data_IF_650260775250
#
_entry.id   IF_650260775250
#
_cell.length_a   1.000
_cell.length_b   1.000
_cell.length_c   1.000
_cell.angle_alpha   90.00
_cell.angle_beta   90.00
_cell.angle_gamma   90.00
#
_symmetry.space_group_name_H-M   'P 1'
#
loop_
_entity.id
_entity.type
_entity.pdbx_description
1 polymer ?
#
# COMPACT_ATOMS: atom_id res chain seq x y z
N UNK A 1 28.77 -15.48 58.94
CA UNK A 1 29.08 -14.57 57.93
C UNK A 1 27.91 -15.23 57.01
N UNK A 2 26.61 -14.07 57.09
CA UNK A 2 25.70 -14.71 56.52
C UNK A 2 25.69 -14.35 54.57
N UNK A 3 25.57 -15.24 54.40
CA UNK A 3 24.56 -15.06 52.54
C UNK A 3 23.58 -14.99 52.16
N UNK A 4 22.77 -13.67 51.61
CA UNK A 4 21.61 -13.81 51.39
C UNK A 4 21.47 -14.08 50.09
N UNK A 5 20.66 -15.23 50.09
CA UNK A 5 20.20 -15.59 48.41
C UNK A 5 18.92 -14.66 47.89
N UNK A 6 19.21 -13.99 46.73
CA UNK A 6 18.20 -12.62 46.14
C UNK A 6 17.48 -13.90 44.88
N UNK A 7 16.40 -14.21 45.09
CA UNK A 7 15.65 -14.93 44.10
C UNK A 7 14.84 -13.83 43.36
N UNK A 8 15.06 -13.54 41.79
CA UNK A 8 14.13 -12.35 41.61
C UNK A 8 13.10 -13.42 40.16
N UNK A 9 11.81 -13.50 40.78
CA UNK A 9 10.44 -13.93 40.16
C UNK A 9 10.62 -12.54 39.25
N UNK A 10 10.38 -13.26 38.03
CA UNK A 10 9.82 -12.78 36.27
C UNK A 10 8.59 -13.30 36.26
N UNK A 11 7.80 -12.32 36.01
CA UNK A 11 6.34 -12.33 35.75
C UNK A 11 5.93 -12.55 34.48
N UNK A 12 5.80 -13.81 33.73
CA UNK A 12 5.62 -13.45 32.06
C UNK A 12 3.88 -12.85 32.44
N UNK A 13 3.72 -12.06 31.58
CA UNK A 13 2.51 -11.47 31.11
C UNK A 13 2.63 -12.05 29.74
N UNK A 14 1.27 -12.85 29.13
CA UNK A 14 1.04 -13.41 27.98
C UNK A 14 -0.13 -12.28 27.64
N UNK A 15 -0.17 -11.94 26.39
CA UNK A 15 -0.95 -11.16 25.83
C UNK A 15 -1.48 -11.76 24.48
N UNK A 16 -2.77 -12.36 24.65
CA UNK A 16 -3.40 -12.81 22.74
C UNK A 16 -3.51 -11.75 22.46
N UNK A 17 -3.00 -11.84 20.76
CA UNK A 17 -3.58 -11.29 19.86
C UNK A 17 -4.48 -12.03 19.15
N UNK A 18 -6.25 -11.36 18.98
CA UNK A 18 -6.85 -11.50 17.96
C UNK A 18 -6.52 -11.89 16.63
N UNK A 19 -7.05 -13.06 15.66
CA UNK A 19 -6.56 -13.05 14.51
C UNK A 19 -7.61 -12.20 13.76
N UNK A 20 -7.26 -11.40 13.23
CA UNK A 20 -7.90 -9.90 11.88
C UNK A 20 -7.86 -10.56 10.78
N UNK A 21 -8.76 -11.06 9.99
CA UNK A 21 -9.07 -11.15 8.67
C UNK A 21 -8.73 -10.56 8.05
N UNK A 22 -7.54 -10.18 6.78
CA UNK A 22 -7.09 -9.10 5.78
C UNK A 22 -8.51 -9.29 4.20
N UNK A 23 -9.51 -8.15 4.86
CA UNK A 23 -10.60 -8.18 3.60
C UNK A 23 -9.93 -7.28 2.81
N UNK A 24 -9.95 -7.84 1.73
CA UNK A 24 -9.29 -7.28 0.26
C UNK A 24 -10.70 -6.10 0.13
N UNK A 25 -10.12 -4.45 -0.62
CA UNK A 25 -11.12 -3.52 -0.61
C UNK A 25 -10.95 -3.06 -2.07
N UNK A 26 -11.67 -3.92 -2.80
CA UNK A 26 -12.31 -3.41 -4.33
C UNK A 26 -12.86 -2.44 -3.84
N UNK A 27 -12.30 -1.10 -4.22
CA UNK A 27 -12.86 0.46 -4.38
C UNK A 27 -13.86 0.70 -5.31
N UNK A 28 -14.74 0.14 -5.73
CA UNK A 28 -16.20 0.50 -6.68
C UNK A 28 -17.47 0.38 -5.47
N UNK A 29 -16.74 1.33 -4.95
CA UNK A 29 -18.28 1.91 -3.94
C UNK A 29 -19.18 3.19 -4.19
N UNK A 30 -20.25 3.22 -4.86
CA UNK A 30 -21.10 4.22 -4.61
C UNK A 30 -20.76 5.24 -3.77
N UNK A 31 -20.27 6.57 -4.46
CA UNK A 31 -20.28 7.83 -3.11
C UNK A 31 -21.62 8.29 -2.92
N UNK A 32 -22.80 7.82 -2.20
CA UNK A 32 -23.96 8.85 -1.73
C UNK A 32 -23.52 9.66 -0.78
N UNK A 33 -23.85 11.08 -0.98
CA UNK A 33 -23.82 12.24 -0.48
C UNK A 33 -24.74 12.41 0.20
N UNK A 34 -25.07 12.97 1.80
CA UNK A 34 -25.96 13.17 2.44
C UNK A 34 -26.27 14.63 2.27
N UNK A 35 -27.61 14.72 2.18
CA UNK A 35 -28.75 16.27 2.73
C UNK A 35 -28.03 16.81 3.89
N UNK A 36 -27.41 17.71 3.52
CA UNK A 36 -26.36 19.21 4.29
C UNK A 36 -27.59 20.20 4.63
N UNK A 37 -27.06 20.62 5.91
CA UNK A 37 -28.14 21.86 6.35
C UNK A 37 -29.40 21.70 6.16
N UNK A 38 -30.59 22.13 7.00
CA UNK A 38 -31.87 22.20 6.85
C UNK A 38 -32.61 23.53 5.86
N UNK A 39 -31.55 24.47 5.55
CA UNK A 39 -31.63 25.38 4.04
C UNK A 39 -31.39 25.24 2.88
N UNK A 40 -30.79 24.35 2.67
CA UNK A 40 -30.11 23.49 0.82
C UNK A 40 -31.70 22.78 0.36
N UNK A 41 -31.61 23.85 -0.51
CA UNK A 41 -32.30 23.08 -1.79
C UNK A 41 -31.81 22.52 -2.78
N UNK A 42 -30.82 22.16 -2.82
CA UNK A 42 -29.66 21.06 -3.45
C UNK A 42 -29.61 19.99 -2.44
N UNK A 43 -29.78 18.63 -2.97
CA UNK A 43 -29.68 17.64 -2.75
C UNK A 43 -28.71 17.00 -3.06
N UNK A 44 -28.25 15.69 -1.84
CA UNK A 44 -26.74 14.77 -2.16
C UNK A 44 -27.17 13.92 -3.63
N UNK A 45 -27.68 14.01 -4.20
CA UNK A 45 -28.09 13.55 -5.45
C UNK A 45 -28.10 14.38 -6.72
N UNK A 46 -28.02 15.56 -6.27
CA UNK A 46 -27.46 16.85 -7.44
C UNK A 46 -26.12 16.33 -8.03
N UNK A 47 -25.44 16.06 -7.52
CA UNK A 47 -24.26 15.62 -8.46
C UNK A 47 -23.31 14.44 -8.50
N UNK A 48 -22.29 14.47 -9.20
CA UNK A 48 -21.87 13.25 -9.79
C UNK A 48 -20.01 13.06 -9.19
N UNK A 49 -19.81 12.56 -8.13
CA UNK A 49 -18.49 12.77 -8.19
C UNK A 49 -17.73 11.61 -8.28
N UNK A 50 -16.65 10.80 -9.25
CA UNK A 50 -15.52 10.41 -9.54
C UNK A 50 -14.50 10.66 -8.96
N UNK A 51 -13.56 10.04 -8.72
CA UNK A 51 -12.13 10.00 -8.08
C UNK A 51 -11.18 9.15 -8.61
N UNK A 52 -9.88 9.45 -9.04
CA UNK A 52 -9.01 8.62 -9.09
C UNK A 52 -7.93 8.98 -8.71
N UNK A 53 -6.50 8.01 -8.52
CA UNK A 53 -5.46 8.27 -8.23
C UNK A 53 -4.29 7.46 -9.07
N UNK A 54 -3.19 8.11 -8.98
CA UNK A 54 -2.22 7.88 -10.25
C UNK A 54 -1.38 6.51 -8.93
N UNK A 55 -1.18 6.04 -9.93
CA UNK A 55 -0.22 4.50 -8.91
C UNK A 55 0.68 4.64 -7.83
N UNK A 56 1.53 6.02 -7.81
CA UNK A 56 2.34 6.30 -6.94
C UNK A 56 1.58 7.04 -5.81
N UNK A 57 0.24 7.32 -6.02
CA UNK A 57 -1.20 7.94 -4.98
C UNK A 57 -0.97 9.96 -4.52
N UNK A 58 -0.10 10.09 -5.67
CA UNK A 58 0.56 11.49 -5.40
C UNK A 58 -0.63 12.13 -6.48
N UNK A 59 -0.57 11.97 -7.39
CA UNK A 59 -1.78 12.64 -8.50
C UNK A 59 -3.60 12.31 -8.16
N UNK A 60 -4.13 13.01 -7.48
CA UNK A 60 -5.25 12.89 -7.68
C UNK A 60 -6.26 13.58 -8.33
N UNK A 61 -7.45 12.86 -9.12
CA UNK A 61 -8.70 13.67 -9.85
C UNK A 61 -9.79 13.72 -9.49
N UNK A 62 -10.39 14.51 -9.04
CA UNK A 62 -12.10 14.44 -8.60
C UNK A 62 -12.65 14.97 -10.32
N UNK A 63 -13.37 14.55 -10.29
CA UNK A 63 -14.32 14.70 -12.03
C UNK A 63 -15.78 14.63 -11.05
N UNK A 64 -16.44 16.27 -11.12
CA UNK A 64 -18.01 16.51 -10.73
C UNK A 64 -18.48 16.96 -12.00
N UNK A 65 -19.48 16.19 -11.94
CA UNK A 65 -20.67 16.39 -12.98
C UNK A 65 -21.98 16.75 -12.16
N UNK A 66 -22.75 17.76 -13.01
CA UNK A 66 -24.79 17.87 -12.58
C UNK A 66 -25.15 16.24 -12.48
N UNK A 67 -25.87 16.19 -11.87
CA UNK A 67 -26.89 15.17 -12.35
C UNK A 67 -27.94 15.61 -13.59
N UNK A 68 -28.03 14.93 -14.40
CA UNK A 68 -28.74 15.49 -15.42
C UNK A 68 -30.50 15.68 -15.10
N UNK A 69 -30.57 14.52 -14.22
CA UNK A 69 -31.90 13.91 -13.60
C UNK A 69 -32.36 15.16 -12.49
N UNK A 70 -31.48 15.91 -12.01
CA UNK A 70 -32.02 16.93 -11.32
C UNK A 70 -31.94 18.64 -11.64
N UNK A 71 -31.99 19.39 -11.17
CA UNK A 71 -32.15 20.63 -11.57
C UNK A 71 -31.15 21.60 -10.69
N UNK A 72 -29.49 20.99 -10.72
CA UNK A 72 -28.47 21.12 -9.96
C UNK A 72 -28.09 22.62 -10.07
N UNK A 73 -27.68 23.05 -8.89
CA UNK A 73 -27.23 24.72 -9.39
C UNK A 73 -25.65 24.53 -10.51
N UNK A 74 -25.42 25.63 -10.57
CA UNK A 74 -23.63 25.63 -10.58
C UNK A 74 -23.18 25.37 -9.06
N UNK A 75 -21.69 24.84 -9.51
CA UNK A 75 -20.68 24.59 -8.37
C UNK A 75 -19.75 26.06 -7.98
N UNK A 76 -19.82 26.62 -6.55
CA UNK A 76 -19.47 27.85 -6.43
C UNK A 76 -18.07 26.68 -5.56
N UNK A 77 -17.93 26.31 -4.91
CA UNK A 77 -16.51 25.10 -4.54
C UNK A 77 -16.71 24.10 -4.21
N UNK A 78 -15.96 23.09 -4.01
CA UNK A 78 -15.95 21.79 -3.99
C UNK A 78 -14.94 21.62 -2.10
N UNK A 79 -14.82 21.08 -1.50
CA UNK A 79 -14.37 20.98 -0.03
C UNK A 79 -13.78 19.75 0.24
N UNK A 80 -12.75 18.87 0.40
CA UNK A 80 -12.36 17.57 0.75
C UNK A 80 -11.82 17.66 2.04
N UNK A 81 -12.14 16.94 2.79
CA UNK A 81 -11.71 17.03 4.34
C UNK A 81 -9.80 16.36 4.22
N UNK A 82 -9.11 16.29 4.67
CA UNK A 82 -7.42 15.61 4.34
C UNK A 82 -6.85 15.38 6.03
N UNK A 83 -8.16 15.57 6.84
CA UNK A 83 -7.55 14.93 8.11
C UNK A 83 -8.01 13.31 7.98
N UNK A 84 -7.21 12.64 7.33
CA UNK A 84 -7.77 10.94 7.50
C UNK A 84 -6.18 10.45 7.77
N UNK A 85 -5.45 10.82 8.76
CA UNK A 85 -3.89 10.16 9.30
C UNK A 85 -3.50 10.55 10.23
N UNK A 86 -4.39 11.58 11.12
CA UNK A 86 -3.89 12.42 12.36
C UNK A 86 -2.82 13.15 11.88
N UNK A 87 -1.57 13.10 12.43
CA UNK A 87 -0.51 13.92 12.21
C UNK A 87 0.15 13.82 10.31
N UNK A 88 -0.17 12.45 10.16
CA UNK A 88 1.01 12.35 8.97
C UNK A 88 0.03 12.69 7.79
N UNK A 89 -1.43 13.15 7.87
CA UNK A 89 -2.18 13.50 6.86
C UNK A 89 -1.78 14.24 5.76
N UNK A 90 -2.07 14.26 4.95
CA UNK A 90 -1.97 15.30 3.31
C UNK A 90 -2.37 16.81 4.34
N UNK A 91 -1.82 17.88 4.23
CA UNK A 91 -2.06 19.50 4.51
C UNK A 91 -1.98 19.94 3.29
N UNK A 92 -2.54 21.19 3.56
CA UNK A 92 -2.65 22.41 2.45
C UNK A 92 -0.96 22.72 2.00
N UNK A 93 -0.17 22.91 2.70
CA UNK A 93 1.84 22.60 2.67
C UNK A 93 1.86 21.98 1.15
N UNK A 94 1.59 20.49 1.52
CA UNK A 94 2.04 18.86 0.93
C UNK A 94 1.63 19.19 -0.40
N UNK A 95 0.70 20.15 -0.91
CA UNK A 95 -0.02 20.82 -2.22
C UNK A 95 1.36 21.26 -3.37
N UNK A 96 1.73 20.43 -4.21
CA UNK A 96 2.69 21.37 -5.11
C UNK A 96 2.10 22.00 -6.04
N UNK A 97 0.75 21.59 -6.84
CA UNK A 97 -0.49 21.73 -7.98
C UNK A 97 -1.75 21.63 -8.02
N UNK A 98 -2.23 22.26 -8.02
CA UNK A 98 -3.84 21.80 -8.15
C UNK A 98 -4.55 22.69 -9.49
N UNK A 99 -4.78 21.94 -10.53
CA UNK A 99 -5.91 23.02 -11.30
C UNK A 99 -7.05 22.39 -11.20
N UNK A 100 -8.56 23.16 -12.10
CA UNK A 100 -9.02 23.01 -12.19
C UNK A 100 -9.73 23.46 -13.90
N UNK A 101 -10.32 22.02 -14.31
CA UNK A 101 -10.31 22.53 -16.00
C UNK A 101 -8.63 23.07 -16.75
N UNK A 102 -7.69 22.48 -16.52
CA UNK A 102 -6.34 22.57 -17.00
C UNK A 102 -6.17 23.65 -16.50
N UNK A 103 -6.80 24.94 -15.45
CA UNK A 103 -6.15 26.26 -15.49
C UNK A 103 -5.66 26.20 -13.65
N UNK A 104 -4.70 27.09 -13.18
CA UNK A 104 -4.24 26.99 -11.44
C UNK A 104 -5.89 27.10 -11.30
N UNK A 105 -5.89 26.30 -9.53
CA UNK A 105 -7.28 26.41 -9.14
C UNK A 105 -6.82 27.23 -7.86
N UNK A 106 -7.58 28.16 -7.86
CA UNK A 106 -8.30 29.08 -6.19
C UNK A 106 -8.62 27.92 -5.26
N UNK A 107 -7.55 27.90 -4.52
CA UNK A 107 -7.00 26.73 -3.49
C UNK A 107 -7.22 27.75 -2.07
N UNK A 108 -8.40 27.80 -0.80
CA UNK A 108 -8.04 28.31 0.40
C UNK A 108 -8.18 27.02 1.88
N UNK A 109 -7.36 27.62 2.50
CA UNK A 109 -7.81 26.71 4.26
C UNK A 109 -8.90 26.75 4.83
N UNK A 110 -9.83 28.08 4.06
CA UNK A 110 -10.80 28.82 5.27
C UNK A 110 -12.01 28.29 3.99
N UNK A 111 -13.01 27.99 5.07
CA UNK A 111 -14.55 27.82 3.94
C UNK A 111 -14.76 29.59 3.90
N UNK A 112 -14.51 30.34 4.74
CA UNK A 112 -15.11 31.93 5.12
C UNK A 112 -16.45 32.12 5.90
N UNK A 113 -17.13 33.05 6.49
CA UNK A 113 -18.16 33.04 7.02
C UNK A 113 -19.53 32.86 6.20
N UNK A 114 -20.42 32.49 6.61
CA UNK A 114 -21.63 32.32 5.97
C UNK A 114 -22.17 31.09 4.94
N UNK A 115 -21.18 30.06 4.39
CA UNK A 115 -21.54 29.45 3.33
C UNK A 115 -22.20 28.06 3.87
N UNK A 116 -22.59 27.88 4.81
CA UNK A 116 -23.69 26.52 5.45
C UNK A 116 -22.89 25.32 5.15
N UNK A 117 -21.54 25.28 4.47
CA UNK A 117 -21.02 24.42 4.80
C UNK A 117 -20.14 23.52 5.79
N UNK A 118 -19.70 24.44 6.68
CA UNK A 118 -19.00 24.80 7.98
C UNK A 118 -18.20 23.72 8.13
N UNK A 119 -17.20 23.10 7.39
CA UNK A 119 -15.97 22.01 7.72
C UNK A 119 -14.94 21.85 8.74
N UNK A 120 -15.45 23.30 9.41
CA UNK A 120 -14.90 23.50 10.66
C UNK A 120 -15.48 22.76 12.18
N UNK A 121 -16.77 22.27 11.65
CA UNK A 121 -17.35 21.30 12.62
C UNK A 121 -16.70 20.23 12.76
N UNK A 122 -15.95 19.37 11.80
CA UNK A 122 -15.63 18.06 11.32
C UNK A 122 -14.39 18.19 11.40
N UNK A 123 -13.35 19.04 10.72
CA UNK A 123 -11.71 18.91 10.29
C UNK A 123 -11.71 20.51 10.60
N UNK A 124 -10.35 20.90 10.95
CA UNK A 124 -9.14 22.01 10.96
C UNK A 124 -8.59 21.79 9.52
N UNK A 125 -8.66 20.53 8.84
CA UNK A 125 -7.51 20.44 7.64
C UNK A 125 -8.43 19.78 6.44
N UNK A 126 -8.83 20.19 6.05
CA UNK A 126 -9.32 20.30 4.26
C UNK A 126 -8.71 21.74 3.73
N UNK A 127 -9.30 21.42 2.47
CA UNK A 127 -8.96 21.87 1.14
C UNK A 127 -10.44 23.07 0.82
N UNK A 128 -10.38 23.82 0.30
CA UNK A 128 -11.54 24.25 -0.38
C UNK A 128 -11.20 24.67 -1.89
N UNK A 129 -11.74 24.23 -2.83
CA UNK A 129 -11.73 24.61 -4.72
C UNK A 129 -12.71 25.73 -4.72
N UNK A 130 -12.19 26.76 -5.09
CA UNK A 130 -13.46 27.58 -6.10
C UNK A 130 -13.19 26.87 -7.19
N UNK A 131 -14.79 26.81 -7.84
CA UNK A 131 -14.53 26.73 -9.25
C UNK A 131 -15.57 27.64 -9.99
N UNK A 132 -15.55 27.81 -10.95
CA UNK A 132 -16.51 28.49 -12.39
C UNK A 132 -17.12 27.46 -13.17
N UNK A 133 -18.37 28.28 -13.94
CA UNK A 133 -18.82 27.49 -15.02
C UNK A 133 -19.78 26.74 -14.69
N UNK A 134 -20.00 25.83 -15.88
CA UNK A 134 -21.35 25.32 -15.27
C UNK A 134 -20.90 23.23 -15.50
N UNK A 135 -19.68 22.73 -14.97
CA UNK A 135 -19.30 21.50 -15.54
C UNK A 135 -19.46 20.81 -16.62
N UNK A 136 -19.13 19.63 -16.66
CA UNK A 136 -17.99 18.84 -15.59
C UNK A 136 -17.28 19.97 -14.92
N UNK A 137 -16.21 19.82 -13.87
CA UNK A 137 -15.44 20.06 -13.35
C UNK A 137 -14.11 19.24 -12.96
N UNK A 138 -13.00 19.16 -13.25
CA UNK A 138 -12.30 18.04 -13.29
C UNK A 138 -11.12 18.95 -12.42
N UNK A 139 -11.00 18.61 -11.39
CA UNK A 139 -10.16 18.88 -10.30
C UNK A 139 -8.82 18.08 -10.52
N UNK A 140 -7.35 18.53 -10.63
CA UNK A 140 -6.37 17.61 -10.24
C UNK A 140 -5.63 18.11 -8.97
N UNK A 141 -5.01 17.71 -8.38
CA UNK A 141 -4.04 17.89 -6.99
C UNK A 141 -3.13 17.07 -6.80
N UNK A 142 -1.95 17.90 -7.42
CA UNK A 142 -0.84 16.59 -7.04
C UNK A 142 -0.15 17.35 -5.47
N UNK A 143 0.10 16.14 -4.50
CA UNK A 143 0.96 16.62 -3.85
C UNK A 143 2.43 16.13 -3.71
N UNK A 144 3.53 16.34 -2.73
CA UNK A 144 4.54 16.14 -2.57
C UNK A 144 5.04 15.00 -2.89
N UNK A 145 4.45 14.18 -2.21
CA UNK A 145 4.19 12.57 -2.19
C UNK A 145 2.89 11.79 -2.25
N UNK A 146 3.27 10.64 -2.42
CA UNK A 146 2.04 9.51 -2.48
C UNK A 146 1.63 9.30 -1.25
N UNK A 147 0.23 9.07 -1.19
CA UNK A 147 -1.13 9.27 -0.40
C UNK A 147 -1.84 7.81 -0.25
N UNK A 148 -1.95 6.74 0.55
CA UNK A 148 -3.24 5.94 0.07
C UNK A 148 -4.36 6.54 -0.15
N UNK A 149 -5.63 5.56 -0.19
CA UNK A 149 -6.42 5.95 -0.28
C UNK A 149 -7.48 5.22 0.76
N UNK A 150 -8.18 6.77 1.20
CA UNK A 150 -9.39 6.27 2.04
C UNK A 150 -10.84 6.88 1.74
N UNK A 151 -12.07 6.22 2.25
CA UNK A 151 -13.22 7.04 2.15
C UNK A 151 -13.50 8.24 3.26
N UNK A 152 -13.24 9.75 3.09
CA UNK A 152 -13.42 10.55 3.89
C UNK A 152 -14.76 11.87 3.28
N UNK A 153 -14.75 12.69 4.08
CA UNK A 153 -15.74 13.31 3.90
C UNK A 153 -15.19 14.62 2.81
N UNK A 154 -16.51 14.66 2.06
CA UNK A 154 -16.58 15.98 1.37
C UNK A 154 -17.28 17.06 1.74
N UNK A 155 -17.26 18.00 0.18
CA UNK A 155 -18.95 19.28 0.98
C UNK A 155 -19.05 19.61 -0.69
N UNK A 156 -20.12 19.53 -1.19
CA UNK A 156 -20.29 20.23 -2.09
C UNK A 156 -21.26 21.88 -2.20
N UNK A 157 -20.49 23.30 -2.28
CA UNK A 157 -21.48 24.12 -2.14
C UNK A 157 -22.23 24.65 -3.50
N UNK A 158 -23.24 25.06 -3.54
CA UNK A 158 -23.99 25.38 -4.60
C UNK A 158 -25.28 26.72 -4.53
N UNK A 159 -25.06 27.60 -5.58
CA UNK A 159 -26.21 28.44 -4.59
C UNK A 159 -26.15 29.16 -3.72
N UNK A 160 -27.20 28.48 -2.76
CA UNK A 160 -27.03 28.93 -1.20
C UNK A 160 -27.33 27.84 -0.51
N UNK A 161 -26.71 26.44 -1.40
CA UNK A 161 -26.89 25.48 -0.26
C UNK A 161 -25.57 24.83 -0.21
N UNK A 162 -25.54 23.38 0.44
CA UNK A 162 -24.10 22.72 0.76
C UNK A 162 -24.61 21.50 1.29
N UNK A 163 -24.13 20.34 0.53
CA UNK A 163 -24.35 18.76 0.57
C UNK A 163 -23.07 18.46 0.74
N UNK A 164 -22.97 17.54 2.14
CA UNK A 164 -22.28 16.68 2.32
C UNK A 164 -21.91 14.99 1.73
N UNK A 165 -20.56 14.44 1.75
CA UNK A 165 -21.42 13.42 1.40
C UNK A 165 -19.70 12.70 1.23
N UNK A 166 -19.33 11.53 1.30
CA UNK A 166 -17.80 10.23 1.33
C UNK A 166 -17.45 10.23 0.09
N UNK A 167 -16.29 10.52 -0.22
CA UNK A 167 -15.28 10.12 -1.48
C UNK A 167 -14.21 9.82 -0.89
N UNK A 168 -13.33 9.14 -1.96
CA UNK A 168 -11.88 9.17 -1.75
C UNK A 168 -11.55 10.35 -1.72
N UNK A 169 -10.62 9.89 -0.58
CA UNK A 169 -9.45 11.48 -0.29
C UNK A 169 -8.28 10.63 0.19
N UNK A 170 -7.39 11.63 0.04
CA UNK A 170 -5.54 11.07 0.80
C UNK A 170 -5.64 11.07 1.99
N UNK A 171 -5.47 9.54 2.46
CA UNK A 171 -5.20 8.58 3.45
C UNK A 171 -3.72 8.87 4.27
N UNK A 172 -3.02 8.01 5.02
CA UNK A 172 -2.31 8.22 5.18
C UNK A 172 -0.74 8.39 4.13
N UNK A 173 0.24 8.67 4.19
CA UNK A 173 1.56 8.63 3.46
C UNK A 173 1.67 7.40 3.02
N UNK A 174 2.11 7.05 1.62
CA UNK A 174 2.47 5.86 0.77
C UNK A 174 4.10 6.53 1.53
N UNK A 175 4.66 5.15 2.51
CA UNK A 175 6.09 5.12 2.72
C UNK A 175 6.86 4.65 0.84
N UNK A 176 7.39 5.71 0.94
CA UNK A 176 8.19 4.86 -0.76
C UNK A 176 8.67 3.49 -0.38
N UNK A 177 8.20 2.47 -1.13
CA UNK A 177 8.67 1.12 -1.14
C UNK A 177 10.08 0.77 -0.87
N UNK A 178 10.35 0.31 -0.11
CA UNK A 178 11.82 0.28 -0.05
C UNK A 178 11.90 -1.44 -0.15
N UNK A 179 12.43 -1.74 -1.03
CA UNK A 179 13.13 -3.38 -1.22
C UNK A 179 14.12 -3.76 -0.36
N UNK A 180 14.48 -4.73 0.73
CA UNK A 180 15.32 -5.40 1.28
C UNK A 180 15.92 -6.45 0.19
N UNK A 181 17.53 -6.31 0.15
CA UNK A 181 18.32 -7.44 -0.35
C UNK A 181 17.88 -9.24 -0.02
N UNK A 182 18.32 -9.93 -0.68
CA UNK A 182 18.10 -11.55 -0.10
C UNK A 182 18.85 -11.33 1.16
N UNK A 183 19.79 -10.59 1.71
CA UNK A 183 21.08 -11.01 2.44
C UNK A 183 20.27 -10.23 3.25
N UNK A 184 19.38 -9.22 3.34
CA UNK A 184 18.57 -9.19 4.63
C UNK A 184 17.67 -9.95 5.46
N UNK A 185 17.25 -10.37 4.60
CA UNK A 185 15.90 -11.65 5.22
C UNK A 185 16.24 -12.80 5.27
N UNK A 186 17.08 -13.67 4.34
CA UNK A 186 18.09 -15.06 4.24
C UNK A 186 19.36 -15.20 5.35
N UNK A 187 20.34 -13.96 5.30
CA UNK A 187 21.73 -14.43 5.58
C UNK A 187 21.75 -13.89 7.16
N UNK A 188 20.75 -12.60 7.05
CA UNK A 188 20.73 -11.64 8.46
C UNK A 188 19.75 -12.11 9.06
N UNK A 189 18.71 -12.62 8.82
CA UNK A 189 17.86 -13.26 9.72
C UNK A 189 17.25 -12.22 11.02
N UNK A 190 17.32 -13.12 11.47
CA UNK A 190 16.36 -12.86 13.16
C UNK A 190 17.64 -12.33 14.12
N UNK A 191 19.16 -12.51 14.00
CA UNK A 191 20.22 -11.83 14.68
C UNK A 191 20.60 -10.40 14.66
N UNK A 192 20.29 -9.65 13.21
CA UNK A 192 20.88 -8.55 13.19
C UNK A 192 20.00 -7.09 12.87
N UNK A 193 18.51 -7.75 12.81
CA UNK A 193 17.59 -6.73 12.43
C UNK A 193 16.54 -6.15 13.70
N UNK A 194 16.87 -6.75 14.56
CA UNK A 194 16.38 -6.46 16.11
C UNK A 194 14.84 -7.04 16.24
N UNK A 195 14.38 -7.95 15.02
CA UNK A 195 12.92 -8.71 15.34
C UNK A 195 13.55 -10.00 15.08
N UNK A 196 12.24 -10.53 16.26
CA UNK A 196 12.48 -12.05 16.46
C UNK A 196 12.48 -13.15 15.29
N UNK A 197 11.22 -12.53 14.30
CA UNK A 197 10.72 -13.10 13.56
C UNK A 197 10.22 -11.98 12.46
N UNK A 198 10.69 -12.40 10.99
CA UNK A 198 10.78 -11.28 9.97
C UNK A 198 9.40 -11.34 9.06
N UNK A 199 9.03 -13.41 9.41
CA UNK A 199 8.35 -13.81 8.40
C UNK A 199 7.50 -14.29 9.37
N UNK A 200 6.27 -13.67 9.93
CA UNK A 200 5.14 -13.92 11.38
C UNK A 200 4.61 -14.72 10.32
N UNK A 201 3.84 -15.01 8.81
CA UNK A 201 3.09 -15.38 8.43
C UNK A 201 3.88 -16.68 7.82
N UNK A 202 5.33 -17.07 7.72
CA UNK A 202 6.23 -17.41 6.84
C UNK A 202 6.21 -16.83 5.51
N UNK A 203 6.94 -17.65 4.35
CA UNK A 203 6.90 -17.14 2.81
C UNK A 203 6.53 -18.34 2.05
N UNK A 204 5.79 -17.97 1.69
CA UNK A 204 4.83 -18.86 0.33
C UNK A 204 5.72 -18.84 -0.87
N UNK A 205 5.98 -20.07 -1.22
CA UNK A 205 6.59 -20.11 -2.95
C UNK A 205 6.02 -20.89 -3.44
N UNK A 206 5.87 -21.42 -4.59
CA UNK A 206 5.50 -22.57 -5.32
C UNK A 206 4.02 -23.50 -4.48
N UNK A 207 3.35 -22.97 -3.38
CA UNK A 207 1.98 -23.01 -2.59
C UNK A 207 3.06 -23.82 -1.74
N UNK A 208 4.05 -24.21 -1.13
CA UNK A 208 5.01 -24.52 -0.18
C UNK A 208 5.04 -22.88 0.92
N UNK A 209 4.56 -22.87 1.75
CA UNK A 209 4.98 -21.83 3.38
C UNK A 209 6.24 -22.65 3.60
N UNK A 210 7.18 -21.83 3.48
CA UNK A 210 8.12 -21.90 4.47
C UNK A 210 8.82 -21.37 6.00
N UNK A 211 8.60 -21.17 6.86
CA UNK A 211 9.08 -21.03 8.04
C UNK A 211 10.53 -19.82 7.73
N UNK A 212 10.90 -19.11 8.13
CA UNK A 212 12.47 -18.20 8.33
C UNK A 212 13.44 -18.84 8.80
N UNK A 213 13.26 -20.44 9.69
CA UNK A 213 14.27 -21.18 9.61
C UNK A 213 14.36 -22.06 9.00
N UNK A 214 13.44 -22.56 8.23
CA UNK A 214 13.76 -23.68 7.18
C UNK A 214 14.67 -22.04 5.39
N UNK A 215 14.04 -20.98 5.40
CA UNK A 215 14.68 -19.80 4.79
C UNK A 215 16.09 -19.53 4.80
N UNK A 216 16.59 -19.98 6.58
CA UNK A 216 17.82 -19.22 6.63
C UNK A 216 19.09 -20.85 6.57
N UNK A 217 17.93 -21.93 6.27
CA UNK A 217 18.77 -22.84 6.18
C UNK A 217 19.13 -23.26 5.03
N UNK A 218 17.74 -23.16 3.99
CA UNK A 218 17.91 -23.00 2.63
C UNK A 218 19.44 -22.14 2.20
N UNK A 219 19.30 -21.10 2.37
CA UNK A 219 20.60 -19.73 2.27
C UNK A 219 21.48 -20.34 2.65
N UNK A 220 22.07 -21.26 3.86
CA UNK A 220 22.87 -21.70 4.42
C UNK A 220 23.86 -22.74 3.60
N UNK A 221 22.95 -23.52 2.93
CA UNK A 221 23.39 -24.50 2.17
C UNK A 221 23.84 -24.29 0.91
N UNK A 222 22.94 -23.42 0.25
CA UNK A 222 23.03 -22.66 -1.13
C UNK A 222 23.85 -21.77 -1.06
N UNK A 223 24.52 -20.42 -0.06
CA UNK A 223 25.66 -19.93 -0.25
C UNK A 223 26.80 -20.61 0.07
N UNK A 224 26.90 -21.90 0.91
CA UNK A 224 28.22 -22.96 0.84
C UNK A 224 28.45 -23.28 -0.30
N UNK A 225 28.83 -24.89 -0.32
CA UNK A 225 29.27 -25.33 -1.44
C UNK A 225 28.23 -25.87 -2.49
N UNK A 226 27.24 -25.45 -2.03
CA UNK A 226 25.62 -25.61 -2.81
C UNK A 226 24.96 -25.08 -4.17
N UNK A 227 25.94 -23.85 -4.47
CA UNK A 227 25.52 -23.02 -5.01
C UNK A 227 24.31 -23.42 -6.21
N UNK A 228 23.53 -23.13 -6.66
CA UNK A 228 22.53 -23.92 -7.40
C UNK A 228 21.56 -22.18 -7.78
N UNK A 229 22.02 -21.99 -9.32
CA UNK A 229 21.38 -20.65 -9.67
C UNK A 229 19.60 -20.59 -9.94
N UNK A 230 18.33 -21.71 -9.24
CA UNK A 230 17.39 -21.80 -9.42
C UNK A 230 17.21 -21.08 -8.05
N UNK A 231 17.76 -21.51 -7.01
CA UNK A 231 17.82 -20.67 -5.97
C UNK A 231 17.95 -19.18 -5.32
N UNK A 232 18.96 -18.64 -6.24
CA UNK A 232 18.66 -17.44 -6.72
C UNK A 232 17.52 -17.05 -6.69
N UNK A 233 16.66 -17.71 -7.91
CA UNK A 233 15.22 -17.01 -8.49
C UNK A 233 14.62 -17.07 -7.23
N UNK A 234 14.51 -18.29 -5.93
CA UNK A 234 13.69 -18.51 -4.91
C UNK A 234 13.88 -17.32 -3.90
N UNK A 235 15.26 -16.74 -3.71
CA UNK A 235 16.25 -15.62 -2.50
C UNK A 235 15.57 -14.76 -3.86
N UNK A 236 15.15 -14.51 -4.83
CA UNK A 236 14.49 -13.04 -5.31
C UNK A 236 13.19 -12.91 -5.16
N UNK A 237 12.42 -14.13 -5.41
CA UNK A 237 11.05 -13.70 -4.83
C UNK A 237 11.56 -13.59 -4.14
N UNK A 238 11.32 -14.30 -2.67
CA UNK A 238 11.37 -14.44 -1.11
C UNK A 238 11.45 -12.78 -0.75
N UNK A 239 12.90 -11.67 -1.41
CA UNK A 239 13.15 -10.78 -0.93
C UNK A 239 11.76 -9.64 -1.35
N UNK A 240 11.45 -9.55 -2.89
CA UNK A 240 10.69 -9.10 -3.16
C UNK A 240 8.82 -9.18 -2.32
N UNK A 241 8.63 -10.41 -2.09
CA UNK A 241 7.44 -10.81 -1.33
C UNK A 241 6.98 -9.94 -0.10
N UNK A 242 8.54 -10.23 0.17
CA UNK A 242 8.81 -10.21 1.77
C UNK A 242 8.54 -8.84 1.88
N UNK A 243 8.97 -7.85 1.15
CA UNK A 243 9.33 -6.21 1.20
C UNK A 243 7.83 -5.68 0.73
N UNK A 244 6.69 -6.18 -0.18
CA UNK A 244 5.95 -5.95 -0.60
C UNK A 244 5.82 -5.70 -2.03
N UNK A 245 6.41 -6.35 -2.54
CA UNK A 245 6.42 -5.30 -4.30
C UNK A 245 6.89 -6.64 -5.27
N UNK A 246 6.01 -7.09 -4.95
CA UNK A 246 5.68 -8.35 -5.77
C UNK A 246 5.01 -8.09 -6.71
N UNK A 247 3.83 -7.12 -7.26
CA UNK A 247 2.98 -6.41 -8.59
C UNK A 247 3.80 -5.99 -9.03
N UNK A 248 5.16 -4.90 -8.96
CA UNK A 248 6.19 -4.47 -9.54
C UNK A 248 7.39 -5.26 -10.56
N UNK A 249 6.99 -6.30 -9.96
CA UNK A 249 7.89 -7.57 -10.78
C UNK A 249 7.23 -8.92 -11.65
N UNK A 250 5.30 -8.66 -11.84
CA UNK A 250 5.09 -10.07 -11.56
C UNK A 250 5.45 -10.52 -12.64
N UNK A 251 5.65 -10.41 -13.61
CA UNK A 251 5.71 -11.58 -15.19
C UNK A 251 7.13 -12.24 -14.26
N UNK A 252 7.77 -12.25 -13.78
CA UNK A 252 8.89 -12.75 -12.86
C UNK A 252 8.95 -13.18 -11.88
N UNK A 253 7.76 -12.85 -11.00
CA UNK A 253 7.83 -13.72 -10.07
C UNK A 253 6.27 -15.37 -10.46
N UNK A 254 5.73 -15.03 -11.60
CA UNK A 254 4.94 -16.08 -12.47
C UNK A 254 5.61 -16.94 -12.72
N UNK A 255 6.71 -16.86 -13.35
CA UNK A 255 7.58 -17.90 -13.70
C UNK A 255 8.39 -18.70 -12.67
N UNK A 256 8.57 -18.02 -11.46
CA UNK A 256 9.05 -18.62 -10.55
C UNK A 256 8.64 -19.20 -9.80
N UNK A 257 7.10 -18.95 -9.37
CA UNK A 257 5.60 -19.53 -8.70
C UNK A 257 5.66 -20.81 -9.57
N UNK A 258 5.52 -20.71 -11.23
CA UNK A 258 5.06 -21.55 -11.79
C UNK A 258 6.30 -22.85 -11.47
N UNK A 259 7.18 -23.02 -11.47
CA UNK A 259 8.45 -23.93 -11.49
C UNK A 259 8.51 -24.10 -10.43
N UNK A 260 8.35 -23.92 -9.32
CA UNK A 260 8.28 -23.81 -7.24
C UNK A 260 7.15 -24.43 -7.03
N UNK A 261 5.90 -24.47 -7.42
CA UNK A 261 4.42 -25.33 -7.41
C UNK A 261 4.71 -26.71 -8.23
N UNK A 262 5.38 -26.80 -9.42
CA UNK A 262 5.84 -27.93 -9.86
C UNK A 262 6.76 -28.71 -8.99
N UNK A 263 7.70 -27.99 -8.10
CA UNK A 263 8.95 -28.76 -7.26
C UNK A 263 8.17 -29.34 -6.21
N UNK A 264 7.46 -28.26 -5.66
CA UNK A 264 6.64 -28.33 -4.29
C UNK A 264 7.75 -28.02 -3.54
N UNK A 265 8.02 -28.94 -1.86
CA UNK A 265 9.07 -28.23 -0.96
C UNK A 265 10.47 -28.92 -1.11
N UNK A 266 11.25 -27.51 -1.28
CA UNK A 266 12.86 -27.16 -1.79
C UNK A 266 13.64 -28.12 -0.94
N UNK A 267 12.98 -28.45 0.69
CA UNK A 267 13.76 -28.95 1.36
C UNK A 267 13.85 -30.79 0.99
N UNK A 268 12.73 -31.00 0.09
CA UNK A 268 12.79 -32.32 -0.18
C UNK A 268 14.02 -32.81 -1.09
N UNK A 269 14.79 -31.49 -1.64
CA UNK A 269 15.59 -31.73 -2.88
C UNK A 269 17.34 -31.79 -2.00
N UNK A 270 17.24 -31.84 -1.10
CA UNK A 270 18.07 -31.60 -0.04
C UNK A 270 18.90 -32.86 -0.29
N UNK A 271 20.71 -33.02 -0.78
CA UNK A 271 21.02 -33.72 -1.12
C UNK A 271 22.48 -33.76 -0.07
N UNK A 272 23.42 -35.43 0.06
CA UNK A 272 24.33 -35.49 0.20
C UNK A 272 25.47 -36.07 -0.19
N UNK A 273 26.10 -35.40 -1.02
CA UNK A 273 27.85 -36.23 -1.84
C UNK A 273 28.86 -35.61 -1.17
N UNK A 274 29.55 -36.59 -1.35
CA UNK A 274 31.22 -36.36 -0.43
C UNK A 274 31.34 -35.44 0.39
N UNK A 275 30.51 -35.87 1.47
CA UNK A 275 30.61 -34.85 2.85
C UNK A 275 29.65 -33.40 2.46
N UNK A 276 29.21 -33.22 1.56
CA UNK A 276 28.83 -31.75 1.25
C UNK A 276 27.19 -31.69 0.77
N UNK A 277 26.52 -31.04 1.86
CA UNK A 277 24.92 -30.81 1.82
C UNK A 277 24.48 -30.18 0.37
N UNK A 278 23.61 -30.49 -0.68
CA UNK A 278 23.20 -29.03 -1.29
C UNK A 278 21.89 -29.27 -2.22
N UNK A 279 21.59 -28.39 -2.60
CA UNK A 279 19.94 -28.89 -3.12
C UNK A 279 19.89 -29.45 -4.91
N UNK A 280 19.48 -30.40 -5.08
CA UNK A 280 19.60 -30.62 -6.10
C UNK A 280 18.03 -30.86 -7.24
N UNK A 281 17.53 -29.87 -7.33
CA UNK A 281 16.40 -29.12 -7.58
C UNK A 281 16.73 -29.87 -9.60
N UNK A 282 15.19 -30.12 -10.01
CA UNK A 282 15.12 -30.35 -11.11
C UNK A 282 15.73 -29.78 -12.37
N UNK A 283 16.14 -29.55 -13.40
CA UNK A 283 16.67 -28.87 -14.64
C UNK A 283 15.61 -28.13 -15.13
N UNK A 284 14.29 -28.84 -14.95
CA UNK A 284 12.88 -28.53 -15.38
C UNK A 284 11.91 -28.49 -14.65
N UNK A 285 10.80 -28.32 -14.58
CA UNK A 285 9.41 -28.51 -13.62
C UNK A 285 8.49 -27.71 -13.83
N UNK A 286 7.23 -28.11 -14.03
CA UNK A 286 5.80 -26.97 -14.91
C UNK A 286 6.29 -27.07 -16.08
N UNK A 287 6.97 -27.19 -16.85
CA UNK A 287 7.63 -26.78 -18.27
C UNK A 287 8.20 -24.58 -18.14
N UNK A 288 8.40 -25.27 -17.10
CA UNK A 288 9.63 -23.66 -16.99
C UNK A 288 10.96 -24.45 -16.35
N UNK A 289 12.08 -23.93 -17.51
CA UNK A 289 13.73 -24.62 -17.05
C UNK A 289 14.26 -23.52 -15.88
N UNK A 290 15.15 -24.27 -15.69
CA UNK A 290 16.20 -24.04 -14.46
C UNK A 290 16.73 -22.04 -14.93
N UNK A 291 17.81 -22.42 -16.00
CA UNK A 291 17.30 -21.18 -16.74
C UNK A 291 16.73 -19.48 -17.30
N UNK A 292 15.35 -19.96 -17.24
CA UNK A 292 14.49 -18.99 -16.90
C UNK A 292 13.71 -18.62 -15.33
N UNK A 293 13.58 -19.36 -14.71
CA UNK A 293 14.06 -19.29 -13.70
C UNK A 293 15.29 -17.87 -12.68
N UNK A 294 16.51 -18.82 -13.15
CA UNK A 294 17.56 -17.67 -13.51
C UNK A 294 18.13 -16.06 -13.75
N UNK A 295 16.73 -16.10 -14.85
CA UNK A 295 16.82 -15.05 -15.52
C UNK A 295 15.58 -14.10 -14.77
N UNK A 296 14.33 -14.60 -14.40
CA UNK A 296 13.54 -13.95 -13.85
C UNK A 296 13.81 -13.54 -12.65
N UNK A 297 14.97 -14.25 -11.96
CA UNK A 297 15.68 -14.27 -10.28
C UNK A 297 16.55 -12.81 -10.47
N UNK A 298 17.23 -13.07 -12.03
CA UNK A 298 18.09 -11.49 -11.89
C UNK A 298 17.36 -10.45 -12.22
N UNK A 299 16.11 -10.55 -13.16
CA UNK A 299 15.43 -9.21 -13.46
C UNK A 299 14.89 -8.72 -11.72
N UNK A 300 14.45 -9.93 -10.63
CA UNK A 300 13.89 -9.29 -9.76
C UNK A 300 15.12 -8.59 -9.16
N UNK A 301 16.01 -9.28 -8.96
CA UNK A 301 17.73 -8.72 -7.95
C UNK A 301 17.30 -7.43 -8.47
N UNK A 302 17.70 -6.88 -10.28
CA UNK A 302 17.71 -6.15 -10.38
C UNK A 302 16.75 -4.88 -9.88
N UNK A 303 15.79 -5.08 -10.18
CA UNK A 303 14.61 -4.13 -9.90
C UNK A 303 14.79 -3.95 -7.80
N UNK A 304 15.60 -5.11 -7.62
CA UNK A 304 15.70 -4.40 -5.47
C UNK A 304 16.71 -3.71 -5.60
N UNK A 305 17.84 -3.64 -6.38
CA UNK A 305 18.98 -2.44 -6.15
C UNK A 305 17.90 -1.70 -6.42
N UNK A 306 17.92 -1.13 -7.89
CA UNK A 306 16.83 -0.11 -8.02
C UNK A 306 16.41 0.43 -6.88
N UNK A 307 15.33 -0.35 -6.06
CA UNK A 307 15.01 0.39 -5.24
C UNK A 307 14.73 0.07 -3.54
N UNK A 308 15.94 -0.53 -3.15
CA UNK A 308 16.65 -0.68 -2.49
C UNK A 308 16.20 0.22 -1.01
N UNK A 309 16.53 -0.14 0.21
CA UNK A 309 16.27 0.47 1.23
C UNK A 309 17.26 0.67 2.07
N UNK A 310 18.16 1.98 2.03
CA UNK A 310 18.78 2.72 2.76
C UNK A 310 19.01 2.54 4.30
#
# INVERSE_FOLDING_TARGET
MKKILLLALFSFCLTSCSNDEATSNDPTALNVLQKGTSNSGSTSTDYLVSVSQNSDGSLWTYIISKNPETKAKDLGHYIINLNNCGNESATFANIVYANVNGYPADLTANEGQGTDCDPQAITNNFIKINVEGSGPWVIDIKFERGYEAVISTSWIKAGNSCSLGSVLAPGCPKVPYCSYSQGFFFANGALNNGATNLWTNGLTIGETTYTQADGMHIWNIDRGYGGNQVLNGFFQLGAVRLSDAEASVQLHVDIIEAYFTAVGNVLDYETTSNGKIYFRLPAEAGGITASQVAKAGGAIGKFIDENHCN
#
